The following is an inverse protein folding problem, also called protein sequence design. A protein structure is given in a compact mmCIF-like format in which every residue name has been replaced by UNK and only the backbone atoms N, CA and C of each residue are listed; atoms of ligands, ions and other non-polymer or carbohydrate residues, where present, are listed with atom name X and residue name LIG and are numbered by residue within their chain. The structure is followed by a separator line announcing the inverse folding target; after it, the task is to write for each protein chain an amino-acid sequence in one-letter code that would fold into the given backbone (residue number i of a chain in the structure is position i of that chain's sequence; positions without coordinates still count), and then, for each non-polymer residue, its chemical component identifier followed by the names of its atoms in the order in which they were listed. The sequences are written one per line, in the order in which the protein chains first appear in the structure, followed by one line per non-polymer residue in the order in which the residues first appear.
data_IF_417017470594
#
_entry.id   IF_417017470594
#
_cell.length_a   1.000
_cell.length_b   1.000
_cell.length_c   1.000
_cell.angle_alpha   90.00
_cell.angle_beta   90.00
_cell.angle_gamma   90.00
#
_symmetry.space_group_name_H-M   'P 1'
#
loop_
_entity.id
_entity.type
_entity.pdbx_description
1 polymer ?
#
# COMPACT_ATOMS: atom_id res chain seq x y z
N UNK A 1 -45.25 14.74 1.98
CA UNK A 1 -43.81 15.35 2.54
C UNK A 1 -42.64 14.23 3.04
N UNK A 2 -41.36 14.43 2.11
CA UNK A 2 -40.25 13.39 2.85
C UNK A 2 -40.05 14.59 3.97
N UNK A 3 -39.89 13.63 5.03
CA UNK A 3 -39.08 14.33 6.24
C UNK A 3 -37.80 15.03 5.21
N UNK A 4 -37.45 16.43 6.25
CA UNK A 4 -36.30 17.29 5.60
C UNK A 4 -34.79 16.47 6.08
N UNK A 5 -34.16 15.78 5.68
CA UNK A 5 -32.99 15.28 5.59
C UNK A 5 -32.31 15.92 6.85
N UNK A 6 -32.05 14.70 7.77
CA UNK A 6 -30.60 15.97 8.12
C UNK A 6 -29.27 16.08 8.17
N UNK A 7 -28.91 17.66 8.65
CA UNK A 7 -27.47 17.99 8.18
C UNK A 7 -26.11 17.16 8.59
N UNK A 8 -25.15 17.16 7.73
CA UNK A 8 -24.12 16.71 7.84
C UNK A 8 -23.21 16.86 7.21
N UNK A 9 -22.01 17.28 7.87
CA UNK A 9 -20.51 17.28 7.10
C UNK A 9 -19.58 16.09 7.14
N UNK A 10 -19.29 16.54 5.57
CA UNK A 10 -18.13 15.58 5.18
C UNK A 10 -17.15 16.33 5.06
N UNK A 11 -15.78 15.62 5.89
CA UNK A 11 -14.73 16.24 5.55
C UNK A 11 -13.55 15.35 4.64
N UNK A 12 -13.72 15.30 3.75
CA UNK A 12 -12.92 14.92 2.36
C UNK A 12 -11.53 15.58 2.63
N UNK A 13 -10.50 13.93 3.18
CA UNK A 13 -9.24 14.20 3.07
C UNK A 13 -8.81 14.69 1.91
N UNK A 14 -7.39 14.99 1.72
CA UNK A 14 -6.59 14.98 0.65
C UNK A 14 -5.30 15.25 0.88
N UNK A 15 -4.34 14.66 0.30
CA UNK A 15 -4.32 13.45 -1.09
C UNK A 15 -5.28 12.18 -0.24
N UNK A 16 -5.95 11.74 -1.43
CA UNK A 16 -6.64 10.18 -1.18
C UNK A 16 -6.39 9.51 -2.12
N UNK A 17 -6.63 7.96 -2.48
CA UNK A 17 -7.32 7.32 -3.72
C UNK A 17 -5.49 6.89 -4.06
N UNK A 18 -5.95 6.71 -5.43
CA UNK A 18 -4.24 6.18 -6.47
C UNK A 18 -3.31 7.01 -6.21
N UNK A 19 -1.96 6.04 -5.51
CA UNK A 19 -0.77 7.13 -6.10
C UNK A 19 0.04 6.46 -7.50
N UNK A 20 1.01 6.71 -7.70
CA UNK A 20 1.69 6.89 -8.89
C UNK A 20 2.45 5.33 -8.76
N UNK A 21 2.37 4.76 -7.89
CA UNK A 21 2.89 3.40 -8.33
C UNK A 21 1.64 2.23 -8.19
N UNK A 22 0.71 2.10 -7.71
CA UNK A 22 -0.83 2.18 -8.38
C UNK A 22 -0.90 2.40 -9.33
N UNK A 23 -0.83 3.45 -9.51
CA UNK A 23 -1.69 3.72 -10.92
C UNK A 23 -0.92 2.90 -12.33
N UNK A 24 1.02 3.21 -11.73
CA UNK A 24 1.50 2.78 -12.71
C UNK A 24 1.36 1.09 -12.91
N UNK A 25 1.09 0.52 -12.21
CA UNK A 25 0.86 -0.81 -11.93
C UNK A 25 -0.35 -1.41 -12.43
N UNK A 26 -1.45 -0.68 -12.55
CA UNK A 26 -2.73 -0.79 -13.12
C UNK A 26 -2.34 -0.86 -14.86
N UNK A 27 -1.48 0.39 -14.87
CA UNK A 27 -1.42 0.64 -16.70
C UNK A 27 -0.52 -0.53 -16.92
N UNK A 28 0.56 -1.13 -16.65
CA UNK A 28 1.12 -2.32 -16.87
C UNK A 28 0.07 -3.29 -17.64
N UNK A 29 -0.65 -3.87 -16.60
CA UNK A 29 -1.57 -4.82 -16.99
C UNK A 29 -2.53 -4.15 -18.41
N UNK A 30 -3.06 -2.88 -18.54
CA UNK A 30 -4.04 -2.67 -18.92
C UNK A 30 -3.11 -2.92 -20.94
N UNK A 31 -1.56 -2.21 -20.61
CA UNK A 31 -0.79 -1.99 -21.93
C UNK A 31 -0.13 -3.39 -22.17
N UNK A 32 -0.25 -4.17 -21.11
CA UNK A 32 0.10 -6.40 -21.48
C UNK A 32 -1.12 -6.21 -22.35
N UNK A 33 -2.24 -6.67 -21.78
CA UNK A 33 -3.63 -7.01 -22.30
C UNK A 33 -3.49 -6.16 -23.99
N UNK A 34 -3.61 -5.16 -24.12
CA UNK A 34 -3.46 -4.53 -25.23
C UNK A 34 -2.08 -4.79 -26.44
N UNK A 35 -1.00 -5.19 -26.05
CA UNK A 35 0.31 -5.77 -26.24
C UNK A 35 0.30 -7.46 -27.17
N UNK A 36 -0.15 -7.83 -25.96
CA UNK A 36 -0.19 -9.15 -26.08
C UNK A 36 -1.38 -10.20 -26.18
N UNK A 37 -3.09 -9.22 -26.11
CA UNK A 37 -3.84 -9.97 -25.75
C UNK A 37 -4.35 -10.92 -24.44
N UNK A 38 -5.56 -10.95 -24.06
CA UNK A 38 -5.64 -12.08 -22.88
C UNK A 38 -5.56 -13.49 -23.35
N UNK A 39 -5.23 -14.07 -22.82
CA UNK A 39 -5.24 -14.22 -21.33
C UNK A 39 -3.07 -13.43 -21.06
N UNK A 40 -3.40 -12.65 -19.99
CA UNK A 40 -1.92 -11.71 -19.40
C UNK A 40 -2.17 -12.40 -18.34
N UNK A 41 -1.28 -13.33 -17.64
CA UNK A 41 -1.42 -13.84 -16.33
C UNK A 41 -0.55 -12.35 -15.09
N UNK A 42 -0.95 -12.49 -14.19
CA UNK A 42 -0.83 -11.49 -12.95
C UNK A 42 0.17 -12.40 -11.66
N UNK A 43 0.72 -12.31 -11.20
CA UNK A 43 1.42 -13.01 -9.67
C UNK A 43 0.72 -12.46 -8.63
N UNK A 44 0.04 -13.07 -7.79
CA UNK A 44 -0.68 -12.40 -6.51
C UNK A 44 -1.69 -10.89 -7.26
N UNK A 45 -2.04 -10.34 -6.71
CA UNK A 45 -2.98 -8.80 -6.51
C UNK A 45 -1.92 -7.79 -7.31
N UNK A 46 -2.44 -7.39 -7.75
CA UNK A 46 -1.94 -6.35 -9.21
C UNK A 46 -1.54 -5.28 -7.70
N UNK A 47 -2.73 -5.09 -6.94
CA UNK A 47 -2.57 -4.00 -5.92
C UNK A 47 -3.69 -4.27 -4.79
N UNK A 48 -3.44 -4.24 -3.60
CA UNK A 48 -4.70 -4.83 -2.90
C UNK A 48 -5.85 -3.91 -2.95
N UNK A 49 -7.19 -4.26 -4.26
CA UNK A 49 -7.84 -3.70 -4.16
C UNK A 49 -9.13 -4.47 -4.87
N UNK A 50 -10.12 -5.02 -4.52
CA UNK A 50 -11.14 -6.14 -4.98
C UNK A 50 -11.51 -5.57 -6.75
N UNK A 51 -12.05 -3.92 -6.27
CA UNK A 51 -12.23 -3.41 -7.51
C UNK A 51 -11.70 -3.43 -8.74
N UNK A 52 -10.45 -2.78 -8.46
CA UNK A 52 -9.17 -3.06 -9.55
C UNK A 52 -9.16 -4.82 -10.18
N UNK A 53 -8.68 -5.60 -8.92
CA UNK A 53 -8.49 -6.51 -9.79
C UNK A 53 -10.07 -7.51 -10.58
N UNK A 54 -11.03 -7.10 -9.97
CA UNK A 54 -12.09 -7.60 -10.99
C UNK A 54 -12.27 -6.63 -12.17
N UNK A 55 -12.12 -5.64 -12.10
CA UNK A 55 -11.99 -4.58 -13.66
C UNK A 55 -11.21 -5.59 -14.57
N UNK A 56 -9.57 -5.72 -14.36
CA UNK A 56 -8.29 -6.21 -14.62
C UNK A 56 -9.00 -7.85 -15.44
N UNK A 57 -9.99 -8.23 -14.18
CA UNK A 57 -10.69 -9.71 -14.68
C UNK A 57 -10.86 -9.65 -15.99
N UNK A 58 -11.73 -8.65 -15.99
CA UNK A 58 -13.02 -8.37 -16.71
C UNK A 58 -12.20 -8.03 -18.07
N UNK A 59 -11.36 -7.58 -18.47
CA UNK A 59 -10.28 -6.91 -19.27
C UNK A 59 -9.48 -8.39 -19.95
N UNK A 60 -9.90 -9.11 -19.17
CA UNK A 60 -9.03 -10.85 -19.58
C UNK A 60 -7.43 -10.89 -19.30
N UNK A 61 -7.41 -10.56 -17.83
CA UNK A 61 -6.23 -10.52 -16.72
C UNK A 61 -6.18 -11.90 -15.99
N UNK A 62 -5.70 -12.82 -15.53
CA UNK A 62 -5.57 -13.77 -14.91
C UNK A 62 -5.08 -13.79 -13.65
N UNK A 63 -5.43 -13.44 -12.63
CA UNK A 63 -4.61 -13.70 -11.66
C UNK A 63 -4.10 -15.21 -11.03
N UNK A 64 -2.92 -14.92 -10.52
CA UNK A 64 -2.29 -16.33 -9.72
C UNK A 64 -1.62 -16.21 -8.66
N UNK A 65 -1.11 -17.39 -8.08
CA UNK A 65 -0.18 -17.00 -6.83
C UNK A 65 0.83 -17.78 -7.18
N UNK A 66 0.95 -19.04 -7.60
CA UNK A 66 2.43 -19.05 -7.96
C UNK A 66 2.91 -19.04 -9.62
N UNK A 67 4.16 -18.78 -9.68
CA UNK A 67 4.86 -18.67 -11.17
C UNK A 67 4.45 -20.35 -12.07
N UNK A 68 4.16 -21.23 -11.54
CA UNK A 68 3.97 -22.66 -12.11
C UNK A 68 2.67 -22.64 -12.54
N UNK A 69 1.89 -21.89 -12.29
CA UNK A 69 0.43 -21.63 -12.57
C UNK A 69 0.21 -21.18 -14.34
N UNK A 70 1.43 -20.47 -14.46
CA UNK A 70 1.65 -19.98 -15.84
C UNK A 70 1.65 -20.58 -16.75
N UNK A 71 1.03 -20.37 -17.91
CA UNK A 71 1.82 -21.44 -18.97
C UNK A 71 2.97 -20.67 -19.56
N UNK A 72 4.06 -21.35 -20.26
CA UNK A 72 5.33 -20.76 -20.77
C UNK A 72 5.06 -19.61 -21.96
N UNK A 73 4.56 -20.12 -22.66
CA UNK A 73 3.87 -19.32 -23.46
C UNK A 73 3.04 -18.00 -23.32
N UNK A 74 3.06 -18.17 -22.25
CA UNK A 74 1.84 -16.65 -21.80
C UNK A 74 2.63 -15.71 -21.06
N UNK A 75 2.17 -13.86 -21.21
CA UNK A 75 2.81 -13.33 -20.60
C UNK A 75 2.64 -13.23 -18.53
N UNK A 76 3.62 -12.79 -18.24
CA UNK A 76 3.34 -12.39 -16.57
C UNK A 76 3.43 -11.25 -15.96
N UNK A 77 2.88 -11.27 -15.05
CA UNK A 77 2.85 -9.68 -14.62
C UNK A 77 3.32 -9.72 -13.28
N UNK A 78 4.59 -9.09 -12.53
CA UNK A 78 4.95 -9.72 -11.10
C UNK A 78 3.84 -8.31 -10.35
N UNK A 79 3.06 -8.07 -9.50
CA UNK A 79 2.45 -7.34 -8.85
C UNK A 79 3.54 -6.12 -8.08
N UNK A 80 3.06 -4.81 -7.73
CA UNK A 80 3.56 -3.43 -7.53
C UNK A 80 4.12 -3.94 -5.62
N UNK A 81 3.92 -4.82 -5.19
CA UNK A 81 4.61 -4.90 -3.68
C UNK A 81 5.91 -5.47 -4.22
N UNK A 82 6.23 -6.00 -5.26
CA UNK A 82 7.76 -6.79 -5.23
C UNK A 82 7.68 -7.78 -5.25
N UNK A 83 8.73 -8.78 -5.69
CA UNK A 83 8.96 -10.60 -5.13
C UNK A 83 9.83 -10.61 -4.93
N UNK A 84 10.66 -12.21 -3.93
CA UNK A 84 11.59 -12.57 -4.21
C UNK A 84 12.29 -12.47 -5.41
N UNK A 85 14.18 -12.36 -5.64
CA UNK A 85 14.39 -12.78 -6.62
C UNK A 85 14.71 -14.12 -7.13
N UNK A 86 14.06 -15.04 -6.61
CA UNK A 86 14.05 -16.44 -6.87
C UNK A 86 12.57 -16.59 -8.17
N UNK A 87 11.78 -15.44 -7.91
CA UNK A 87 10.65 -15.33 -8.99
C UNK A 87 11.12 -15.12 -10.54
N UNK A 88 12.05 -13.67 -10.43
CA UNK A 88 12.32 -13.27 -12.23
C UNK A 88 13.19 -14.77 -12.62
N UNK A 89 13.84 -15.47 -11.30
CA UNK A 89 14.98 -16.37 -11.99
C UNK A 89 14.49 -17.30 -12.07
N UNK A 90 13.46 -17.66 -11.40
CA UNK A 90 12.74 -19.28 -12.29
C UNK A 90 11.67 -18.68 -13.50
N UNK A 91 11.39 -17.49 -13.83
CA UNK A 91 10.70 -16.98 -14.93
C UNK A 91 11.90 -16.97 -16.44
N UNK A 92 13.02 -16.29 -16.20
CA UNK A 92 13.94 -16.41 -16.95
C UNK A 92 14.45 -18.15 -17.12
N UNK A 93 14.71 -18.93 -16.42
CA UNK A 93 15.29 -20.26 -16.75
C UNK A 93 13.80 -21.00 -17.14
N UNK A 94 12.57 -20.17 -17.47
CA UNK A 94 11.31 -20.84 -18.42
C UNK A 94 11.32 -20.11 -19.59
N UNK A 95 12.66 -19.27 -19.89
CA UNK A 95 12.09 -18.11 -20.90
C UNK A 95 10.48 -17.83 -21.27
N UNK A 96 10.29 -17.37 -19.97
CA UNK A 96 8.92 -16.24 -20.06
C UNK A 96 9.09 -15.39 -20.52
N UNK A 97 7.79 -14.67 -20.90
CA UNK A 97 7.97 -13.29 -21.24
C UNK A 97 7.26 -13.06 -19.46
N UNK A 98 8.30 -11.95 -19.03
CA UNK A 98 7.93 -11.38 -17.59
C UNK A 98 8.08 -9.76 -17.60
N UNK A 99 7.00 -9.47 -16.91
CA UNK A 99 7.05 -7.89 -16.14
C UNK A 99 7.24 -7.69 -15.07
N UNK A 100 8.01 -6.83 -14.36
CA UNK A 100 7.96 -6.65 -13.18
C UNK A 100 7.35 -4.83 -13.21
N UNK A 101 6.01 -4.98 -12.34
CA UNK A 101 5.31 -4.32 -12.00
C UNK A 101 5.55 -3.64 -10.31
N UNK A 102 6.60 -4.18 -9.80
CA UNK A 102 7.44 -3.45 -8.89
C UNK A 102 7.31 -1.96 -8.73
N UNK A 103 6.80 -1.28 -7.74
CA UNK A 103 6.43 0.25 -7.32
C UNK A 103 8.24 0.58 -6.95
N UNK A 104 8.19 1.78 -7.84
CA UNK A 104 9.74 1.90 -7.80
C UNK A 104 10.29 2.31 -6.41
N UNK A 105 9.18 2.96 -5.64
CA UNK A 105 9.69 3.08 -4.12
C UNK A 105 9.64 1.74 -3.08
N UNK A 106 9.25 0.63 -3.84
CA UNK A 106 9.69 -0.90 -3.16
C UNK A 106 10.83 -1.28 -3.68
N UNK A 107 11.24 -0.67 -4.92
CA UNK A 107 12.50 -1.37 -5.71
C UNK A 107 13.77 -0.48 -5.34
N UNK A 108 13.30 0.68 -4.70
CA UNK A 108 14.42 1.25 -3.72
C UNK A 108 15.06 1.17 -2.37
N UNK A 109 13.54 0.57 -1.60
CA UNK A 109 14.08 -0.47 -0.68
C UNK A 109 15.18 -1.75 -1.06
N UNK A 110 14.46 -2.44 -1.78
CA UNK A 110 15.33 -3.36 -2.53
C UNK A 110 16.51 -3.25 -2.71
N UNK A 111 17.35 -2.43 -3.72
CA UNK A 111 18.36 -1.72 -3.96
C UNK A 111 19.22 -1.36 -2.65
N UNK A 112 18.69 -0.81 -1.67
CA UNK A 112 19.25 0.00 -0.42
C UNK A 112 19.84 -1.48 0.61
N UNK A 113 18.37 -2.51 0.77
CA UNK A 113 19.18 -3.68 1.24
C UNK A 113 20.01 -4.28 0.51
N UNK A 114 20.02 -4.83 -0.59
CA UNK A 114 21.72 -5.48 -1.30
C UNK A 114 22.62 -4.76 -1.37
N UNK A 115 22.86 -3.14 -1.22
CA UNK A 115 23.97 -2.22 -0.93
C UNK A 115 24.38 -2.80 0.57
N UNK A 116 23.85 -2.29 1.49
CA UNK A 116 23.98 -2.82 3.08
C UNK A 116 24.52 -3.89 3.35
N UNK A 117 23.67 -5.08 1.98
CA UNK A 117 24.54 -6.62 2.64
C UNK A 117 25.67 -6.62 2.27
N UNK A 118 25.95 -6.40 0.84
CA UNK A 118 27.44 -6.10 0.26
C UNK A 118 28.70 -5.22 0.79
N UNK A 119 28.00 -4.03 1.51
CA UNK A 119 28.56 -3.89 2.50
C UNK A 119 29.15 -4.28 3.95
N UNK A 120 28.59 -5.60 4.06
CA UNK A 120 28.84 -6.55 5.60
C UNK A 120 27.93 -6.10 6.31
N UNK A 121 26.65 -5.82 5.94
CA UNK A 121 25.66 -5.27 6.95
C UNK A 121 24.60 -6.58 7.72
N UNK A 122 23.81 -6.85 8.51
CA UNK A 122 23.20 -7.55 8.42
C UNK A 122 21.90 -6.95 8.35
N UNK A 123 20.77 -7.64 7.55
CA UNK A 123 19.27 -6.19 7.47
C UNK A 123 18.41 -6.59 8.62
N UNK A 124 17.62 -5.41 9.14
CA UNK A 124 16.73 -5.66 10.27
C UNK A 124 15.43 -4.86 8.97
N UNK A 125 14.59 -5.62 9.08
CA UNK A 125 13.02 -5.35 7.92
C UNK A 125 12.39 -5.10 8.76
N UNK A 126 12.01 -3.96 9.46
CA UNK A 126 10.70 -3.41 9.80
C UNK A 126 9.31 -3.22 8.98
N UNK A 127 8.95 -4.49 9.57
CA UNK A 127 7.19 -4.58 8.18
C UNK A 127 6.47 -5.86 8.83
N UNK A 128 5.70 -6.05 8.01
CA UNK A 128 4.20 -7.35 8.70
C UNK A 128 4.93 -8.20 7.86
N UNK A 129 4.77 -9.58 9.08
CA UNK A 129 4.70 -11.13 8.46
C UNK A 129 3.85 -11.19 7.44
N UNK A 130 4.20 -11.96 6.55
CA UNK A 130 3.47 -12.83 5.44
C UNK A 130 2.78 -11.25 4.35
N UNK A 131 3.22 -10.41 4.67
CA UNK A 131 2.76 -9.13 3.94
C UNK A 131 3.52 -9.34 2.27
N UNK A 132 3.44 -9.86 1.29
CA UNK A 132 4.23 -9.65 -0.19
C UNK A 132 4.96 -8.44 0.08
N UNK A 133 5.31 -7.64 0.33
CA UNK A 133 6.34 -6.47 -0.13
C UNK A 133 7.17 -6.63 0.92
N UNK A 134 6.91 -7.08 2.23
CA UNK A 134 8.06 -7.79 3.08
C UNK A 134 8.79 -9.00 2.62
N UNK A 135 7.37 -9.77 2.29
CA UNK A 135 8.43 -10.98 1.96
C UNK A 135 9.09 -11.23 0.46
N UNK A 136 9.07 -9.61 -0.46
CA UNK A 136 9.44 -9.46 -1.42
C UNK A 136 11.13 -8.90 -1.25
N UNK A 137 11.08 -8.03 -0.20
CA UNK A 137 12.14 -7.62 0.19
C UNK A 137 13.19 -8.04 0.68
N UNK A 138 12.40 -9.30 1.68
CA UNK A 138 13.29 -10.28 2.60
C UNK A 138 14.07 -11.17 1.93
N UNK A 139 13.44 -11.36 0.54
CA UNK A 139 14.03 -12.44 -0.90
C UNK A 139 14.73 -11.23 -1.64
N UNK A 140 15.37 -10.18 -1.29
CA UNK A 140 16.42 -9.73 -1.94
C UNK A 140 17.47 -10.53 -1.67
N UNK A 141 17.43 -11.11 -0.09
CA UNK A 141 19.15 -11.49 0.42
C UNK A 141 18.93 -12.84 0.71
N UNK A 142 20.01 -13.53 0.90
CA UNK A 142 20.17 -15.31 1.13
C UNK A 142 19.47 -15.40 2.63
N UNK A 143 18.92 -16.54 2.98
CA UNK A 143 18.13 -16.90 4.09
C UNK A 143 18.57 -16.42 5.15
N UNK A 144 18.13 -16.01 6.05
CA UNK A 144 18.68 -15.53 7.54
C UNK A 144 19.57 -14.43 7.64
N UNK A 145 19.80 -13.09 6.18
CA UNK A 145 20.58 -12.15 6.15
C UNK A 145 19.35 -11.09 6.70
N UNK A 146 17.81 -10.88 6.57
CA UNK A 146 16.95 -10.43 6.61
C UNK A 146 16.15 -10.92 8.35
N UNK A 147 16.25 -9.91 9.08
CA UNK A 147 15.73 -10.18 10.40
C UNK A 147 14.49 -9.41 10.21
N UNK A 148 13.14 -9.84 10.88
CA UNK A 148 11.75 -9.05 10.54
C UNK A 148 11.61 -8.79 12.62
N UNK A 149 10.88 -7.30 12.23
CA UNK A 149 10.76 -6.40 13.56
C UNK A 149 9.78 -6.15 12.97
N UNK A 150 8.37 -6.65 13.84
CA UNK A 150 6.64 -5.70 13.54
C UNK A 150 6.72 -4.77 14.09
N UNK A 151 7.10 -4.58 15.92
CA UNK A 151 6.91 -4.04 17.01
C UNK A 151 8.11 -3.64 18.22
N UNK A 152 7.85 -2.81 18.81
CA UNK A 152 9.23 -2.35 19.61
C UNK A 152 9.38 -3.84 20.21
N UNK A 153 8.40 -4.46 20.96
CA UNK A 153 8.67 -5.63 21.79
C UNK A 153 9.66 -6.90 21.11
N UNK A 154 9.21 -6.62 19.81
CA UNK A 154 10.54 -7.89 18.88
C UNK A 154 11.79 -7.17 18.88
N UNK A 155 12.24 -6.10 18.78
CA UNK A 155 13.21 -5.25 19.06
C UNK A 155 13.85 -5.75 20.22
N UNK A 156 13.97 -6.29 21.20
CA UNK A 156 14.54 -7.32 22.47
C UNK A 156 14.28 -8.78 22.02
N UNK A 157 14.00 -9.10 21.02
CA UNK A 157 13.86 -10.57 21.23
C UNK A 157 14.57 -10.83 19.69
N UNK A 158 15.31 -9.85 18.82
CA UNK A 158 15.51 -9.96 17.81
C UNK A 158 17.68 -9.84 17.95
N UNK A 159 18.33 -11.21 17.05
CA UNK A 159 19.52 -11.70 17.42
C UNK A 159 20.42 -11.62 16.42
N UNK A 160 20.65 -11.07 16.09
CA UNK A 160 21.82 -10.55 14.86
C UNK A 160 23.13 -11.41 15.05
N UNK A 161 23.84 -11.83 14.16
CA UNK A 161 25.26 -12.01 14.09
C UNK A 161 26.43 -11.34 14.83
N UNK A 162 26.04 -9.60 14.38
CA UNK A 162 27.29 -9.11 15.29
C UNK A 162 25.64 -7.84 15.19
N UNK A 163 26.18 -7.03 16.27
CA UNK A 163 25.05 -6.43 16.93
C UNK A 163 25.98 -4.77 16.42
N UNK A 164 27.38 -4.75 15.79
CA UNK A 164 27.63 -3.55 15.35
C UNK A 164 27.89 -3.66 14.13
N UNK A 165 27.27 -4.65 12.66
CA UNK A 165 27.17 -4.57 12.13
C UNK A 165 25.99 -4.73 11.31
N UNK A 166 24.96 -3.63 11.45
CA UNK A 166 23.48 -3.76 10.91
C UNK A 166 23.35 -2.44 10.38
N UNK A 167 22.26 -2.49 9.50
CA UNK A 167 21.68 -1.87 9.05
C UNK A 167 19.87 -2.34 9.18
N UNK A 168 18.75 -1.15 8.91
CA UNK A 168 17.36 -1.23 9.04
C UNK A 168 16.58 -0.91 7.28
N UNK A 169 15.74 -1.67 7.39
CA UNK A 169 15.07 -1.01 6.14
C UNK A 169 13.85 -1.09 6.74
N UNK A 170 12.33 -0.50 6.02
CA UNK A 170 10.99 -0.61 6.31
C UNK A 170 10.10 -0.67 4.82
N UNK A 171 9.06 -1.55 5.46
CA UNK A 171 8.36 -1.36 4.46
C UNK A 171 7.19 -0.43 4.49
N UNK A 172 7.20 0.03 2.98
CA UNK A 172 6.87 1.40 2.50
C UNK A 172 4.97 2.34 3.62
N UNK A 173 4.33 0.89 3.71
CA UNK A 173 3.22 1.30 3.98
C UNK A 173 2.90 1.06 5.99
N UNK A 174 3.52 1.37 6.33
CA UNK A 174 3.64 1.22 7.95
C UNK A 174 3.16 2.60 8.35
N UNK A 175 2.82 2.66 9.66
CA UNK A 175 2.32 3.88 10.63
C UNK A 175 3.65 4.75 10.58
N UNK A 176 3.55 6.17 10.22
CA UNK A 176 5.07 6.55 10.42
C UNK A 176 5.46 6.73 11.98
N UNK A 177 3.62 6.76 13.11
CA UNK A 177 4.90 6.64 14.22
C UNK A 177 5.29 5.72 15.05
N UNK A 178 4.13 4.77 15.11
CA UNK A 178 5.20 3.52 14.92
C UNK A 178 6.22 2.65 14.41
N UNK A 179 6.49 3.43 13.44
CA UNK A 179 7.95 3.31 12.37
C UNK A 179 8.64 3.99 13.92
N UNK A 180 8.61 5.39 14.07
CA UNK A 180 9.72 5.91 14.59
C UNK A 180 9.76 5.32 16.38
N UNK A 181 8.82 5.14 16.60
CA UNK A 181 9.19 4.39 18.12
C UNK A 181 9.78 2.60 17.98
N UNK A 182 9.84 2.02 16.74
CA UNK A 182 10.81 1.00 16.90
C UNK A 182 11.85 1.26 16.12
N UNK A 183 12.25 2.37 15.38
CA UNK A 183 13.70 2.80 15.12
C UNK A 183 14.53 3.51 16.33
N UNK A 184 13.41 4.24 17.33
CA UNK A 184 14.26 4.52 18.41
C UNK A 184 14.55 3.20 19.37
N UNK A 185 13.70 2.36 19.26
CA UNK A 185 14.14 1.14 20.14
C UNK A 185 14.97 0.39 19.57
N UNK A 186 15.70 0.45 18.17
CA UNK A 186 16.21 -0.13 17.64
C UNK A 186 17.88 0.47 17.76
N UNK A 187 17.70 1.92 17.91
CA UNK A 187 18.95 2.55 17.85
C UNK A 187 19.14 2.48 18.79
N UNK A 188 18.82 2.38 20.20
CA UNK A 188 18.85 2.55 21.87
C UNK A 188 19.41 1.23 21.94
N UNK A 189 18.86 0.11 21.53
CA UNK A 189 19.77 -1.44 21.58
C UNK A 189 21.27 -1.58 20.46
N UNK A 190 20.71 -1.07 19.64
CA UNK A 190 22.14 -1.29 18.41
C UNK A 190 22.61 0.36 17.98
N UNK A 191 23.39 0.78 18.98
CA UNK A 191 23.77 2.34 18.65
C UNK A 191 24.14 2.54 17.16
N UNK A 192 25.16 1.70 17.12
CA UNK A 192 25.94 1.48 15.44
C UNK A 192 24.91 1.32 14.49
N UNK A 193 23.74 0.50 14.68
CA UNK A 193 22.71 0.53 13.26
C UNK A 193 22.50 1.89 12.40
N UNK A 194 22.75 1.47 11.28
CA UNK A 194 22.79 2.46 9.68
C UNK A 194 21.16 2.22 9.57
N UNK A 195 20.83 3.16 9.02
CA UNK A 195 19.30 3.85 8.85
C UNK A 195 19.47 3.97 7.40
N UNK A 196 18.35 3.78 6.64
CA UNK A 196 18.09 4.48 5.44
C UNK A 196 18.65 5.77 4.76
N UNK A 197 19.05 6.20 3.84
CA UNK A 197 19.55 7.14 3.27
C UNK A 197 18.65 8.44 3.10
N UNK A 198 17.74 7.57 2.95
CA UNK A 198 15.90 8.31 2.58
C UNK A 198 15.10 7.57 2.79
N UNK A 199 13.83 8.18 3.76
CA UNK A 199 12.78 7.64 4.04
C UNK A 199 12.43 6.48 3.79
N UNK A 200 12.17 5.29 3.80
CA UNK A 200 11.22 4.26 3.42
C UNK A 200 10.21 4.26 3.25
N UNK A 201 9.36 4.54 4.50
CA UNK A 201 8.11 5.11 4.43
C UNK A 201 7.17 6.28 3.00
N UNK A 202 7.10 5.34 2.26
CA UNK A 202 6.29 6.48 0.84
C UNK A 202 5.87 7.47 0.65
N UNK A 203 5.50 8.54 0.36
CA UNK A 203 5.07 9.74 0.37
C UNK A 203 3.68 9.62 0.01
N UNK A 204 3.34 8.32 -0.51
CA UNK A 204 1.64 8.78 -0.67
C UNK A 204 1.40 8.21 0.81
N UNK A 205 1.98 7.40 1.23
CA UNK A 205 1.47 6.81 2.55
C UNK A 205 1.86 7.84 3.49
N UNK A 206 2.57 8.44 3.92
CA UNK A 206 2.89 9.88 4.65
C UNK A 206 1.70 10.73 4.58
N UNK A 207 2.00 11.38 2.98
CA UNK A 207 0.64 12.25 2.73
C UNK A 207 -0.88 12.05 2.96
N UNK A 208 -1.22 10.81 3.27
CA UNK A 208 -2.51 10.04 3.53
C UNK A 208 -2.69 9.84 5.16
N UNK A 209 -1.83 9.91 5.63
CA UNK A 209 -1.88 9.90 7.22
C UNK A 209 -2.40 11.01 7.50
N UNK A 210 -1.23 11.76 7.19
CA UNK A 210 -1.13 13.27 7.30
C UNK A 210 -2.56 14.38 7.17
N UNK A 211 -3.29 13.59 6.25
CA UNK A 211 -4.83 14.21 5.90
C UNK A 211 -5.59 13.94 6.91
N UNK A 212 -5.45 12.27 7.06
CA UNK A 212 -6.66 11.96 8.10
C UNK A 212 -6.56 12.79 9.56
N UNK A 213 -4.92 12.74 9.84
CA UNK A 213 -4.55 13.33 11.04
C UNK A 213 -4.93 15.30 10.92
N UNK A 214 -4.88 15.91 9.76
CA UNK A 214 -5.58 16.85 9.91
C UNK A 214 -7.18 16.94 9.93
N UNK A 215 -7.71 15.97 9.92
CA UNK A 215 -9.48 16.03 10.08
C UNK A 215 -10.05 15.30 11.18
N UNK A 216 -9.07 14.51 11.78
CA UNK A 216 -9.14 13.90 13.21
C UNK A 216 -10.40 14.20 13.92
N UNK A 217 -9.50 15.93 14.51
CA UNK A 217 -9.90 16.46 15.71
C UNK A 217 -11.00 17.14 15.09
N UNK A 218 -11.82 16.96 13.82
CA UNK A 218 -13.42 17.65 13.81
C UNK A 218 -14.45 17.13 13.32
N UNK A 219 -13.83 15.31 13.13
CA UNK A 219 -15.45 14.42 12.69
C UNK A 219 -15.46 13.36 14.05
N UNK A 220 -17.04 12.97 13.73
CA UNK A 220 -17.63 12.08 14.82
C UNK A 220 -16.97 10.71 14.24
N UNK A 221 -16.86 10.97 12.92
CA UNK A 221 -16.52 8.88 12.28
C UNK A 221 -16.06 9.47 11.20
N UNK A 222 -15.00 8.52 10.72
CA UNK A 222 -14.05 8.30 9.99
C UNK A 222 -14.48 6.71 8.99
N UNK A 223 -14.44 7.10 7.43
CA UNK A 223 -14.96 5.89 6.61
C UNK A 223 -13.14 6.29 6.05
N UNK A 224 -12.74 4.94 5.68
CA UNK A 224 -11.50 4.55 5.00
C UNK A 224 -11.95 3.76 3.82
N UNK A 225 -11.86 4.50 2.49
CA UNK A 225 -11.93 3.75 0.83
C UNK A 225 -11.39 2.32 1.14
N UNK A 226 -10.93 1.27 1.25
CA UNK A 226 -9.96 0.25 0.94
C UNK A 226 -10.63 -0.99 1.60
N UNK A 227 -9.51 -2.10 0.95
CA UNK A 227 -9.71 -3.18 1.23
C UNK A 227 -8.76 -3.84 2.04
N UNK A 228 -9.46 -4.84 3.32
CA UNK A 228 -8.85 -5.49 4.30
C UNK A 228 -7.74 -6.35 4.53
N UNK A 229 -6.76 -6.46 3.05
CA UNK A 229 -5.53 -6.80 3.08
C UNK A 229 -4.33 -5.99 2.49
N UNK A 230 -5.48 -4.68 2.62
CA UNK A 230 -4.24 -3.11 2.43
C UNK A 230 -3.68 -2.76 3.81
N UNK A 231 -2.48 -2.80 3.49
CA UNK A 231 -1.86 -2.44 4.77
C UNK A 231 -1.92 -0.73 4.93
N UNK A 232 -1.56 0.11 3.54
CA UNK A 232 -2.31 0.83 3.69
C UNK A 232 -3.49 2.11 4.44
N UNK A 233 -4.73 0.95 3.80
CA UNK A 233 -5.96 1.38 4.13
C UNK A 233 -5.93 1.25 5.75
N UNK A 234 -5.53 -0.33 6.37
CA UNK A 234 -5.53 -0.60 7.27
C UNK A 234 -4.78 0.65 8.51
N UNK A 235 -3.84 1.13 7.74
CA UNK A 235 -2.89 2.09 8.91
C UNK A 235 -3.76 3.12 8.88
N UNK A 236 -4.33 3.79 7.92
CA UNK A 236 -5.48 4.91 7.55
C UNK A 236 -6.69 4.57 8.93
N UNK A 237 -6.91 3.84 9.22
CA UNK A 237 -8.48 3.35 10.32
C UNK A 237 -7.27 3.81 11.82
N UNK A 238 -6.17 3.26 12.14
CA UNK A 238 -5.68 3.17 12.87
C UNK A 238 -5.32 4.20 13.44
N UNK A 239 -4.51 5.04 12.63
CA UNK A 239 -4.48 6.96 12.79
C UNK A 239 -5.13 7.82 12.90
N UNK A 240 -6.35 7.63 12.31
CA UNK A 240 -7.66 8.20 12.46
C UNK A 240 -8.03 7.51 14.17
N UNK A 241 -8.17 7.02 14.27
CA UNK A 241 -8.39 6.09 16.27
C UNK A 241 -7.01 6.64 17.27
N UNK A 242 -5.74 6.96 16.37
CA UNK A 242 -4.91 6.66 17.55
C UNK A 242 -4.59 8.80 17.51
N UNK A 243 -5.63 9.46 16.61
CA UNK A 243 -5.90 11.04 16.58
C UNK A 243 -7.12 11.55 16.99
N UNK A 244 -7.99 10.87 17.72
CA UNK A 244 -9.25 11.00 18.54
C UNK A 244 -10.24 10.91 17.78
N UNK A 245 -10.34 10.09 16.54
CA UNK A 245 -11.82 9.89 16.23
C UNK A 245 -12.04 9.00 16.28
N UNK A 246 -13.09 8.74 17.50
CA UNK A 246 -14.08 7.76 18.18
C UNK A 246 -14.46 6.60 17.63
N UNK A 247 -14.67 7.08 16.21
CA UNK A 247 -15.37 5.64 15.21
C UNK A 247 -14.49 5.84 14.06
N UNK A 248 -14.31 4.85 13.60
CA UNK A 248 -13.23 4.87 12.49
C UNK A 248 -13.39 3.38 11.46
N UNK A 249 -14.07 3.11 10.53
CA UNK A 249 -14.44 2.24 9.66
C UNK A 249 -13.52 2.06 8.39
N UNK A 250 -13.34 0.81 8.42
CA UNK A 250 -12.28 0.68 6.59
C UNK A 250 -13.64 0.21 6.00
N UNK A 251 -14.39 0.43 4.96
CA UNK A 251 -15.19 -0.23 4.04
C UNK A 251 -14.18 0.07 2.56
N UNK A 252 -15.06 -1.24 2.31
CA UNK A 252 -14.55 -1.43 0.28
C UNK A 252 -15.75 -0.39 -0.59
N UNK A 253 -16.56 -0.26 -0.27
CA UNK A 253 -17.82 0.29 -1.27
C UNK A 253 -19.20 0.85 0.13
N UNK A 254 -19.77 1.22 -0.55
CA UNK A 254 -21.00 2.26 0.05
C UNK A 254 -22.04 1.29 0.76
N UNK A 255 -22.12 0.38 0.79
CA UNK A 255 -22.64 -0.94 0.86
C UNK A 255 -22.28 -1.37 1.96
N UNK A 256 -21.19 -1.62 2.77
CA UNK A 256 -20.59 -1.77 3.63
C UNK A 256 -20.59 -0.77 5.00
N UNK A 257 -21.38 0.14 4.53
CA UNK A 257 -21.44 1.46 5.63
C UNK A 257 -22.25 1.12 7.28
N UNK A 258 -21.61 1.07 8.03
CA UNK A 258 -22.78 0.69 9.58
C UNK A 258 -23.28 1.89 9.40
N UNK A 259 -24.45 1.89 8.77
CA UNK A 259 -25.36 3.05 9.15
C UNK A 259 -25.97 3.57 10.79
N UNK A 260 -25.52 2.31 11.71
CA UNK A 260 -26.27 2.34 13.23
C UNK A 260 -24.95 2.94 13.56
N UNK A 261 -23.89 2.82 13.63
CA UNK A 261 -22.59 3.45 13.91
C UNK A 261 -22.88 4.89 14.06
N UNK A 262 -23.38 4.97 12.79
CA UNK A 262 -23.68 6.41 12.42
C UNK A 262 -24.88 7.68 12.68
N UNK A 263 -25.79 6.73 13.78
CA UNK A 263 -26.72 7.86 14.17
C UNK A 263 -26.28 8.91 14.84
N UNK A 264 -27.01 10.15 14.31
CA UNK A 264 -26.35 11.77 15.84
C UNK A 264 -25.40 11.77 15.06
N UNK A 265 -24.33 11.45 14.55
CA UNK A 265 -23.60 12.13 13.98
C UNK A 265 -23.43 13.71 13.14
N UNK A 266 -22.55 14.47 13.05
CA UNK A 266 -22.51 15.64 12.46
C UNK A 266 -21.48 15.74 11.77
N UNK A 267 -20.68 15.09 11.69
CA UNK A 267 -19.52 15.05 11.19
C UNK A 267 -18.89 13.98 10.62
N UNK A 268 -18.86 13.42 8.94
CA UNK A 268 -17.70 12.19 8.47
C UNK A 268 -16.54 13.11 7.86
N UNK A 269 -15.48 12.45 8.40
CA UNK A 269 -14.37 12.14 7.41
C UNK A 269 -14.46 11.04 6.28
N UNK A 270 -13.75 10.76 5.30
CA UNK A 270 -13.87 10.50 4.34
C UNK A 270 -12.79 9.93 3.76
N UNK A 271 -11.87 9.22 3.44
CA UNK A 271 -10.35 9.56 2.73
C UNK A 271 -10.33 7.49 2.50
N UNK A 272 -9.56 6.82 1.53
CA UNK A 272 -9.02 6.17 0.85
C UNK A 272 -7.75 5.91 0.69
N UNK A 273 -7.88 4.89 1.10
CA UNK A 273 -5.85 3.63 0.41
C UNK A 273 -5.46 4.28 -0.81
N UNK A 274 -4.03 3.87 -0.93
CA UNK A 274 -3.33 4.25 -2.07
C UNK A 274 -4.08 3.09 -2.99
N UNK A 275 -4.42 2.33 -2.66
CA UNK A 275 -5.27 1.57 -4.01
C UNK A 275 -6.45 1.38 -4.27
N UNK A 276 -7.53 2.34 -3.97
CA UNK A 276 -8.73 2.48 -4.01
C UNK A 276 -9.14 3.83 -4.89
N UNK A 277 -9.81 3.28 -5.82
CA UNK A 277 -10.24 4.44 -6.92
C UNK A 277 -11.26 5.07 -6.68
N UNK A 278 -11.44 6.76 -6.98
CA UNK A 278 -11.90 7.54 -6.57
C UNK A 278 -13.34 7.45 -7.28
N UNK A 279 -13.74 6.58 -7.79
CA UNK A 279 -15.02 6.20 -7.92
C UNK A 279 -15.75 5.61 -7.00
N UNK A 280 -14.47 4.78 -5.97
CA UNK A 280 -15.41 4.21 -4.72
C UNK A 280 -15.78 5.32 -3.80
N UNK A 281 -14.79 6.23 -3.75
CA UNK A 281 -15.39 7.74 -2.67
C UNK A 281 -16.88 8.20 -3.34
N UNK A 282 -16.61 8.06 -4.35
CA UNK A 282 -17.72 9.28 -5.01
C UNK A 282 -18.94 8.52 -4.41
N UNK A 283 -18.71 7.03 -5.01
CA UNK A 283 -20.29 5.65 -4.41
C UNK A 283 -20.58 6.16 -3.02
N UNK A 284 -19.29 6.38 -2.03
CA UNK A 284 -19.67 6.88 -0.32
C UNK A 284 -20.59 7.70 -0.20
N UNK A 285 -19.63 8.99 -0.77
CA UNK A 285 -20.27 10.41 -1.22
C UNK A 285 -21.72 10.18 -1.07
N UNK A 286 -22.28 9.42 -2.54
CA UNK A 286 -23.54 9.66 -3.09
C UNK A 286 -24.55 8.67 -2.23
N UNK A 287 -24.17 8.16 -1.29
CA UNK A 287 -24.50 6.93 -0.28
C UNK A 287 -24.91 7.93 1.32
N UNK A 288 -24.07 9.02 1.09
CA UNK A 288 -24.60 9.82 2.30
C UNK A 288 -25.56 11.07 1.71
N UNK A 289 -25.26 11.64 0.52
CA UNK A 289 -26.16 12.57 -0.47
C UNK A 289 -27.94 11.80 -0.16
N UNK A 290 -28.23 10.56 -0.44
CA UNK A 290 -28.65 9.83 -0.49
C UNK A 290 -29.86 9.70 1.03
N UNK A 291 -28.91 9.90 2.24
CA UNK A 291 -29.49 9.94 3.52
C UNK A 291 -29.70 11.39 4.11
N UNK A 292 -28.96 12.29 4.48
CA UNK A 292 -28.83 13.67 4.74
C UNK A 292 -28.66 14.80 3.46
N UNK A 293 -28.43 15.69 4.12
CA UNK A 293 -28.47 17.19 3.70
C UNK A 293 -26.92 17.13 3.77
N UNK A 294 -25.89 17.46 2.88
CA UNK A 294 -24.52 17.34 3.18
C UNK A 294 -24.03 18.44 2.68
N UNK A 295 -23.06 18.87 3.32
CA UNK A 295 -22.00 19.75 2.71
C UNK A 295 -20.77 18.97 2.24
N UNK A 296 -19.79 19.07 1.78
CA UNK A 296 -18.46 18.51 1.31
C UNK A 296 -17.86 19.72 1.32
N UNK A 297 -16.61 19.19 2.66
CA UNK A 297 -15.57 19.89 2.94
C UNK A 297 -14.13 19.43 2.21
N UNK A 298 -13.92 19.82 1.23
CA UNK A 298 -11.56 19.54 1.30
C UNK A 298 -11.20 20.45 1.96
N UNK A 299 -10.22 19.20 2.81
CA UNK A 299 -9.16 19.35 3.44
C UNK A 299 -7.79 18.71 3.02
N UNK A 300 -7.60 19.72 2.17
CA UNK A 300 -5.97 19.51 1.46
C UNK A 300 -4.50 19.72 2.20
N UNK A 301 -3.66 18.91 2.27
CA UNK A 301 -2.62 18.91 3.25
C UNK A 301 -1.67 19.31 2.24
N UNK A 302 -1.21 18.06 0.86
CA UNK A 302 -0.42 18.31 0.19
C UNK A 302 -1.05 17.76 -1.54
N UNK A 303 0.12 18.49 -2.34
CA UNK A 303 -0.24 18.26 -3.85
C UNK A 303 0.56 17.17 -4.46
N UNK A 304 0.45 16.04 -4.67
CA UNK A 304 1.08 14.95 -5.73
C UNK A 304 1.20 15.28 -7.17
N UNK A 305 2.47 14.96 -7.43
CA UNK A 305 2.93 15.21 -8.93
C UNK A 305 4.09 14.38 -9.38
N UNK A 306 3.94 13.09 -8.61
CA UNK A 306 4.99 12.12 -8.99
C UNK A 306 4.36 11.47 -10.13
N UNK A 307 5.29 10.76 -11.01
CA UNK A 307 4.66 10.11 -11.88
C UNK A 307 5.84 9.05 -12.64
N UNK A 308 5.38 7.95 -12.80
CA UNK A 308 6.24 6.64 -12.81
C UNK A 308 6.29 5.85 -13.95
N UNK A 309 6.89 6.32 -15.00
CA UNK A 309 7.54 5.36 -16.11
C UNK A 309 6.99 3.67 -16.07
N UNK A 310 6.28 3.35 -17.44
CA UNK A 310 6.04 1.99 -17.78
C UNK A 310 7.58 1.42 -18.21
N UNK A 311 7.46 0.12 -17.51
CA UNK A 311 8.99 -1.12 -18.07
C UNK A 311 9.16 -0.60 -19.59
N UNK A 312 9.97 -0.43 -20.20
CA UNK A 312 10.52 -0.44 -21.63
C UNK A 312 9.82 -0.69 -22.74
N UNK A 313 9.94 -2.94 -22.02
CA UNK A 313 9.19 -3.74 -23.06
C UNK A 313 7.64 -3.43 -23.29
N UNK A 314 6.94 -2.45 -22.41
CA UNK A 314 5.34 -2.28 -22.47
C UNK A 314 5.52 -0.77 -23.22
N UNK A 315 6.57 -0.01 -23.29
CA UNK A 315 6.43 1.39 -24.57
C UNK A 315 6.60 1.10 -25.80
N UNK A 316 5.31 1.41 -26.38
CA UNK A 316 5.07 1.45 -27.89
C UNK A 316 6.67 2.47 -28.81
N UNK A 317 7.58 1.34 -29.59
CA UNK A 317 8.70 2.41 -29.87
C UNK A 317 8.03 3.59 -30.48
N UNK A 318 8.76 4.26 -30.37
CA UNK A 318 8.16 5.90 -30.90
C UNK A 318 9.14 5.53 -32.43
#
# INVERSE_FOLDING_TARGET
MTDPKPPLTLYLAAPRGFCAGVDRAIKIVEIALQKWGAPVYVRHEIVHNKFVVDGLKALGAVFVEELDEVPDDRPVIFSAHGVPKSVPAAAQAREMIWVDATCPLVSKVHIEAERHHENGLQMIMIGHAGHPETIGTMGQLPAGEVLLVETVADVAEVHPRDPEKLAFITQTTLSVDDTTDIIAALRARFPAIIGPHKEDICYATTNRQASVKAIAGQIDALLVIGAPNSSNSRRLVEVGRANGCAYAQLVQRATDIDWRALEGIRAVGITAGASAPEVLVNEVIDAFRARFDTTVELVETAKEHVEFKVPRILRMAE
#
